data_IF_073867643898
#
_entry.id   IF_073867643898
#
_cell.length_a   1.000
_cell.length_b   1.000
_cell.length_c   1.000
_cell.angle_alpha   90.00
_cell.angle_beta   90.00
_cell.angle_gamma   90.00
#
_symmetry.space_group_name_H-M   'P 1'
#
loop_
_entity.id
_entity.type
_entity.pdbx_description
1 polymer ?
#
# COMPACT_ATOMS: atom_id res chain seq x y z
N UNK A 1 17.89 -3.30 -0.88
CA UNK A 1 18.20 -4.50 -0.27
C UNK A 1 16.96 -5.06 -0.57
N UNK A 2 16.62 -6.40 -0.70
CA UNK A 2 15.28 -7.17 -0.64
C UNK A 2 15.51 -8.05 0.68
N UNK A 3 14.84 -8.48 1.41
CA UNK A 3 14.47 -9.40 2.50
C UNK A 3 13.31 -10.29 2.56
N UNK A 4 13.53 -10.99 3.15
CA UNK A 4 12.65 -12.21 3.13
C UNK A 4 11.19 -12.14 4.02
N UNK A 5 11.34 -11.31 4.71
CA UNK A 5 9.99 -10.66 5.69
C UNK A 5 10.85 -9.93 7.23
N UNK A 6 9.97 -10.07 7.48
CA UNK A 6 10.38 -8.62 8.58
C UNK A 6 11.16 -9.10 9.96
N UNK A 7 10.99 -10.23 10.44
CA UNK A 7 12.49 -11.30 10.94
C UNK A 7 13.38 -11.00 10.43
N UNK A 8 13.71 -11.34 9.43
CA UNK A 8 15.03 -11.02 8.45
C UNK A 8 15.42 -9.73 8.51
N UNK A 9 14.83 -8.61 8.65
CA UNK A 9 14.77 -7.08 8.64
C UNK A 9 15.77 -6.96 9.83
N UNK A 10 15.07 -7.58 10.79
CA UNK A 10 15.48 -7.05 12.16
C UNK A 10 16.63 -8.05 12.70
N UNK A 11 16.86 -8.84 12.43
CA UNK A 11 18.53 -9.78 12.58
C UNK A 11 19.30 -9.06 12.03
N UNK A 12 19.12 -8.86 10.49
CA UNK A 12 20.21 -7.81 10.16
C UNK A 12 20.70 -6.80 10.25
N UNK A 13 19.20 -5.88 10.65
CA UNK A 13 19.40 -4.51 11.39
C UNK A 13 20.23 -4.59 12.75
N UNK A 14 19.78 -6.07 13.54
CA UNK A 14 20.88 -5.87 14.70
C UNK A 14 22.39 -6.24 14.43
N UNK A 15 22.28 -7.38 14.03
CA UNK A 15 23.78 -7.79 13.74
C UNK A 15 24.39 -6.19 12.60
N UNK A 16 24.02 -5.57 12.21
CA UNK A 16 24.70 -4.80 10.97
C UNK A 16 25.44 -3.34 12.58
N UNK A 17 23.98 -2.90 13.65
CA UNK A 17 24.30 -2.25 14.39
C UNK A 17 25.35 -2.69 15.63
N UNK A 18 24.90 -4.22 15.81
CA UNK A 18 26.07 -4.84 16.49
C UNK A 18 27.50 -4.69 16.35
N UNK A 19 27.71 -5.45 14.92
CA UNK A 19 28.78 -5.72 14.58
C UNK A 19 29.57 -5.05 14.01
N UNK A 20 29.07 -3.53 13.30
CA UNK A 20 29.53 -2.62 13.08
C UNK A 20 28.95 -1.29 13.64
N UNK A 21 28.54 -0.72 14.40
CA UNK A 21 27.72 -0.03 15.01
C UNK A 21 27.13 1.30 14.18
N UNK A 22 27.11 0.42 13.27
CA UNK A 22 25.50 1.26 12.35
C UNK A 22 24.22 1.55 12.87
N UNK A 23 23.91 3.27 12.99
CA UNK A 23 22.85 3.46 13.17
C UNK A 23 22.12 3.25 12.42
N UNK A 24 21.59 2.81 11.66
CA UNK A 24 20.17 2.51 10.31
C UNK A 24 19.00 2.91 10.21
N UNK A 25 18.80 3.85 9.45
CA UNK A 25 17.07 4.25 9.41
C UNK A 25 16.77 3.44 8.20
N UNK A 26 15.36 2.84 8.54
CA UNK A 26 14.93 1.67 7.75
C UNK A 26 13.63 2.49 7.19
N UNK A 27 13.69 2.70 5.96
CA UNK A 27 12.71 2.99 5.09
C UNK A 27 11.80 2.27 4.15
N UNK A 28 10.73 2.22 4.17
CA UNK A 28 9.86 1.28 2.63
C UNK A 28 10.07 2.00 1.21
N UNK A 29 10.36 1.22 0.46
CA UNK A 29 9.92 2.04 -0.94
C UNK A 29 8.88 2.70 -1.25
N UNK A 30 9.19 4.56 -1.24
CA UNK A 30 8.40 4.95 -2.13
C UNK A 30 7.59 5.47 -3.11
N UNK A 31 6.23 5.25 -3.33
CA UNK A 31 5.90 5.16 -5.38
C UNK A 31 6.17 7.18 -5.69
N UNK A 32 6.63 7.00 -6.90
CA UNK A 32 6.41 8.39 -7.25
C UNK A 32 5.69 8.57 -8.38
N UNK A 33 4.84 9.88 -7.61
CA UNK A 33 3.32 10.48 -8.39
C UNK A 33 3.88 11.37 -9.15
N UNK A 34 3.48 11.33 -10.12
CA UNK A 34 3.40 12.69 -11.25
C UNK A 34 2.54 13.57 -10.83
N UNK A 35 2.55 15.10 -10.78
CA UNK A 35 1.29 15.68 -10.28
C UNK A 35 1.55 16.99 -10.96
N UNK A 36 0.19 17.22 -12.10
CA UNK A 36 0.54 18.32 -12.76
C UNK A 36 -0.86 18.76 -12.02
N UNK A 37 -0.49 20.67 -11.96
CA UNK A 37 -1.19 21.21 -11.34
C UNK A 37 -1.97 22.31 -12.35
N UNK A 38 -2.75 22.66 -11.50
CA UNK A 38 -3.87 23.93 -12.97
C UNK A 38 -2.83 25.05 -13.57
N UNK A 39 -1.75 25.41 -13.19
CA UNK A 39 -1.26 26.26 -14.11
C UNK A 39 0.20 25.88 -14.67
N UNK A 40 -0.20 24.84 -15.23
CA UNK A 40 0.73 23.62 -16.29
C UNK A 40 2.22 22.92 -15.53
N UNK A 41 2.40 23.49 -14.38
CA UNK A 41 3.52 23.04 -13.45
C UNK A 41 3.57 21.59 -13.04
N UNK A 42 4.47 20.98 -13.36
CA UNK A 42 4.93 19.57 -13.48
C UNK A 42 5.62 19.24 -12.58
N UNK A 43 5.67 18.33 -11.39
CA UNK A 43 6.44 17.84 -10.30
C UNK A 43 6.32 16.28 -9.57
N UNK A 44 7.30 15.84 -8.99
CA UNK A 44 7.42 14.64 -8.76
C UNK A 44 7.65 14.60 -7.41
N UNK A 45 6.16 13.79 -6.44
CA UNK A 45 5.58 13.86 -5.40
C UNK A 45 6.38 12.59 -4.98
N UNK A 46 7.51 12.25 -3.75
CA UNK A 46 7.43 10.97 -3.27
C UNK A 46 6.81 10.47 -1.74
N UNK A 47 6.48 12.08 -0.88
CA UNK A 47 5.79 11.87 0.25
C UNK A 47 4.51 12.20 0.26
N UNK A 48 3.82 11.38 1.33
CA UNK A 48 2.34 11.55 1.11
C UNK A 48 2.09 12.94 1.53
N UNK A 49 3.08 13.60 2.51
CA UNK A 49 2.54 14.83 2.91
C UNK A 49 2.86 16.14 2.33
N UNK A 50 3.13 15.65 0.84
CA UNK A 50 3.45 16.84 -0.14
C UNK A 50 2.49 16.80 -1.00
N UNK A 51 1.34 15.26 -1.10
CA UNK A 51 0.46 14.93 -2.42
C UNK A 51 -0.54 16.34 -2.18
N UNK A 52 -1.25 16.26 -2.92
CA UNK A 52 -2.65 17.57 -2.95
C UNK A 52 -3.31 16.97 -2.25
N UNK A 53 -3.87 18.00 -1.53
CA UNK A 53 -5.29 17.97 -0.89
C UNK A 53 -6.68 17.51 -2.06
N UNK A 54 -7.73 16.83 -0.99
CA UNK A 54 -8.72 16.95 -2.02
C UNK A 54 -9.38 17.82 -2.42
N UNK A 55 -9.10 17.95 -3.81
CA UNK A 55 -10.16 19.03 -4.53
C UNK A 55 -9.27 20.24 -5.14
N UNK A 56 -8.18 19.75 -4.58
CA UNK A 56 -7.21 20.55 -5.68
C UNK A 56 -6.75 20.14 -7.25
N UNK A 57 -7.10 21.73 -7.60
CA UNK A 57 -7.39 21.41 -9.67
C UNK A 57 -5.63 20.71 -10.10
N UNK A 58 -5.62 19.53 -10.24
CA UNK A 58 -4.10 18.76 -10.27
C UNK A 58 -4.44 17.25 -10.81
N UNK A 59 -3.67 17.02 -12.12
CA UNK A 59 -3.92 15.40 -12.58
C UNK A 59 -2.95 14.64 -12.26
N UNK A 60 -3.28 13.98 -11.34
CA UNK A 60 -2.16 12.85 -10.78
C UNK A 60 -2.40 11.82 -11.76
N UNK A 61 -0.87 10.94 -12.00
CA UNK A 61 -0.55 10.22 -12.91
C UNK A 61 0.26 8.67 -11.60
N UNK A 62 0.35 7.82 -11.99
CA UNK A 62 1.22 6.76 -11.12
C UNK A 62 1.98 5.50 -12.15
N UNK A 63 3.07 5.17 -12.03
CA UNK A 63 3.47 4.21 -12.54
C UNK A 63 2.67 2.47 -12.39
N UNK A 64 2.80 1.96 -13.68
CA UNK A 64 2.31 0.91 -13.89
C UNK A 64 3.42 -0.26 -14.00
N UNK A 65 2.92 -1.24 -13.70
CA UNK A 65 4.35 -2.11 -14.25
C UNK A 65 3.81 -3.26 -14.81
N UNK A 66 4.23 -4.14 -15.44
CA UNK A 66 3.91 -4.93 -16.91
C UNK A 66 4.35 -6.14 -15.45
N UNK A 67 3.31 -7.31 -15.27
CA UNK A 67 3.37 -8.60 -14.23
C UNK A 67 3.25 -9.94 -14.93
N UNK A 68 4.34 -10.56 -14.81
CA UNK A 68 4.20 -11.90 -15.37
C UNK A 68 3.73 -12.58 -14.20
N UNK A 69 3.18 -13.32 -14.34
CA UNK A 69 2.14 -14.95 -13.36
C UNK A 69 2.70 -16.02 -14.15
N UNK A 70 3.68 -17.06 -13.17
CA UNK A 70 3.38 -18.62 -13.79
C UNK A 70 2.69 -19.23 -12.77
N UNK A 71 1.16 -20.22 -12.98
CA UNK A 71 0.79 -20.98 -12.04
C UNK A 71 0.17 -22.14 -12.67
N UNK A 72 0.04 -22.78 -11.97
CA UNK A 72 -1.17 -23.94 -12.74
C UNK A 72 -2.60 -24.06 -12.98
N UNK A 73 -2.76 -24.33 -14.07
CA UNK A 73 -4.49 -23.84 -14.12
C UNK A 73 -5.62 -23.62 -13.23
N UNK A 74 -5.08 -25.08 -12.37
CA UNK A 74 -6.59 -24.77 -11.33
C UNK A 74 -6.51 -23.77 -10.35
N UNK A 75 -5.36 -22.85 -10.46
CA UNK A 75 -5.57 -21.76 -9.61
C UNK A 75 -5.79 -20.41 -10.37
N UNK A 76 -5.77 -20.43 -11.60
CA UNK A 76 -6.24 -19.42 -12.83
C UNK A 76 -7.78 -18.80 -12.13
N UNK A 77 -8.86 -19.08 -11.54
CA UNK A 77 -10.04 -18.50 -11.17
C UNK A 77 -9.47 -17.59 -9.82
N UNK A 78 -8.99 -18.27 -8.77
CA UNK A 78 -8.53 -17.27 -7.56
C UNK A 78 -7.43 -16.45 -8.07
N UNK A 79 -6.28 -16.26 -8.87
CA UNK A 79 -5.57 -15.86 -8.91
C UNK A 79 -6.68 -14.18 -10.06
N UNK A 80 -7.70 -14.73 -10.84
CA UNK A 80 -8.43 -13.37 -11.61
C UNK A 80 -9.02 -12.89 -10.35
N UNK A 81 -9.75 -13.21 -9.65
CA UNK A 81 -10.42 -12.55 -8.37
C UNK A 81 -9.51 -11.61 -7.91
N UNK A 82 -8.21 -12.66 -7.69
CA UNK A 82 -7.07 -11.05 -6.97
C UNK A 82 -6.93 -9.61 -8.00
N UNK A 83 -6.53 -10.40 -8.66
CA UNK A 83 -6.16 -8.92 -10.40
C UNK A 83 -7.20 -8.58 -10.02
N UNK A 84 -8.58 -8.43 -9.67
CA UNK A 84 -9.82 -7.68 -9.68
C UNK A 84 -9.80 -6.75 -8.36
N UNK A 85 -9.50 -7.43 -7.83
CA UNK A 85 -9.15 -6.70 -6.43
C UNK A 85 -8.07 -5.49 -6.34
N UNK A 86 -6.89 -5.78 -6.78
CA UNK A 86 -5.89 -5.06 -7.12
C UNK A 86 -5.76 -4.86 -8.41
N UNK A 87 -6.45 -4.13 -8.82
CA UNK A 87 -6.60 -3.28 -10.54
C UNK A 87 -6.41 -4.12 -11.09
N UNK A 88 -5.58 -5.52 -11.31
CA UNK A 88 -4.85 -5.71 -12.36
C UNK A 88 -5.73 -5.76 -14.17
N UNK A 89 -4.50 -5.72 -15.23
CA UNK A 89 -5.62 -5.63 -16.08
C UNK A 89 -4.83 -6.72 -17.14
N UNK A 90 -5.79 -7.89 -18.03
CA UNK A 90 -5.25 -8.70 -18.05
C UNK A 90 -4.67 -8.45 -19.04
N UNK A 91 -3.41 -8.60 -20.21
CA UNK A 91 -3.21 -8.17 -21.30
C UNK A 91 -2.71 -9.59 -21.65
N UNK A 92 -2.91 -10.73 -21.94
CA UNK A 92 -2.41 -11.86 -22.47
C UNK A 92 -2.54 -13.09 -21.58
N UNK A 93 -2.74 -14.22 -21.90
CA UNK A 93 -2.59 -15.40 -21.19
C UNK A 93 -2.03 -16.59 -22.09
N UNK A 94 -0.86 -17.23 -21.58
CA UNK A 94 -0.26 -18.06 -22.53
C UNK A 94 -0.62 -19.37 -21.83
N UNK A 95 -1.21 -20.66 -22.75
CA UNK A 95 -0.89 -22.33 -21.96
C UNK A 95 0.30 -22.99 -22.20
N UNK A 96 1.48 -23.00 -21.74
CA UNK A 96 2.12 -23.69 -21.77
C UNK A 96 2.12 -25.06 -21.37
N UNK A 97 1.70 -26.33 -22.11
CA UNK A 97 1.31 -27.92 -22.03
C UNK A 97 0.00 -27.42 -20.40
N UNK A 98 -0.31 -28.45 -20.43
CA UNK A 98 -1.76 -28.50 -19.62
C UNK A 98 -1.22 -28.24 -18.11
N UNK A 99 0.13 -28.36 -17.72
CA UNK A 99 0.60 -27.61 -16.26
C UNK A 99 0.70 -26.54 -15.72
N UNK A 100 0.42 -25.42 -16.91
CA UNK A 100 1.58 -23.87 -16.68
C UNK A 100 0.46 -23.01 -17.44
N UNK A 101 -0.25 -22.13 -16.89
CA UNK A 101 -0.08 -21.02 -17.17
C UNK A 101 0.61 -19.78 -17.32
N UNK A 102 0.70 -18.90 -18.13
CA UNK A 102 1.35 -17.66 -18.12
C UNK A 102 0.27 -16.75 -18.47
N UNK A 103 0.39 -15.81 -17.45
CA UNK A 103 -0.38 -14.00 -17.25
C UNK A 103 0.29 -13.42 -17.72
N UNK A 104 0.33 -12.59 -18.47
CA UNK A 104 0.75 -11.24 -18.56
C UNK A 104 -0.43 -9.79 -18.40
N UNK A 105 -0.24 -9.24 -17.50
CA UNK A 105 -1.00 -8.61 -16.63
C UNK A 105 -0.22 -6.95 -16.98
N UNK A 106 -0.98 -5.91 -17.00
CA UNK A 106 -0.76 -4.26 -16.15
C UNK A 106 -1.46 -4.15 -14.82
N UNK A 107 -0.92 -3.77 -13.95
CA UNK A 107 -1.68 -2.95 -12.31
C UNK A 107 -0.79 -1.74 -11.87
N UNK A 108 -1.17 -1.05 -11.28
CA UNK A 108 -0.24 0.34 -10.74
C UNK A 108 0.70 0.15 -9.76
N UNK A 109 1.60 -0.14 -9.91
CA UNK A 109 2.20 -0.21 -8.61
C UNK A 109 2.07 -0.52 -7.52
N UNK A 110 1.40 0.52 -7.31
CA UNK A 110 0.96 0.54 -5.63
C UNK A 110 0.36 -0.72 -5.23
N UNK A 111 -0.70 -0.87 -5.99
CA UNK A 111 -1.55 -2.71 -5.97
C UNK A 111 -0.08 -3.19 -5.87
N UNK A 112 0.84 -3.63 -6.57
CA UNK A 112 1.86 -4.59 -6.54
C UNK A 112 2.35 -4.82 -4.99
N UNK A 113 2.74 -3.44 -4.50
CA UNK A 113 3.37 -3.32 -3.56
C UNK A 113 2.56 -3.68 -2.28
N UNK A 114 1.21 -3.63 -2.70
CA UNK A 114 0.03 -3.68 -1.39
C UNK A 114 -0.23 -5.40 -0.96
N UNK A 115 0.86 -5.87 -0.48
CA UNK A 115 0.96 -7.22 -0.49
C UNK A 115 0.48 -8.09 -1.30
N UNK A 116 0.42 -7.78 -2.73
CA UNK A 116 -0.15 -8.43 -3.81
C UNK A 116 0.49 -9.72 -3.94
N UNK A 117 2.05 -9.56 -3.71
CA UNK A 117 3.13 -11.05 -3.97
C UNK A 117 2.38 -12.46 -2.53
N UNK A 118 2.05 -11.50 -1.30
CA UNK A 118 1.53 -12.75 -0.35
C UNK A 118 0.56 -13.34 -0.40
N UNK A 119 -0.07 -12.12 -1.08
CA UNK A 119 -2.38 -13.10 -1.51
C UNK A 119 -1.59 -14.17 -2.62
N UNK A 120 -1.33 -13.75 -3.42
CA UNK A 120 -0.86 -14.40 -4.80
C UNK A 120 -0.35 -16.02 -4.05
N UNK A 121 0.95 -15.84 -3.54
CA UNK A 121 1.33 -16.99 -2.99
C UNK A 121 0.14 -18.09 -1.94
N UNK A 122 -0.66 -17.31 -0.55
CA UNK A 122 -1.78 -17.44 -0.31
C UNK A 122 -3.12 -18.33 -1.37
N UNK A 123 -3.30 -17.38 -2.45
CA UNK A 123 -3.80 -17.92 -3.20
C UNK A 123 -4.09 -19.00 -4.48
N UNK A 124 -2.83 -19.54 -4.50
CA UNK A 124 -1.95 -20.17 -5.39
C UNK A 124 -1.05 -21.77 -4.54
N UNK A 125 -1.43 -21.29 -3.13
CA UNK A 125 -0.84 -22.35 -2.23
C UNK A 125 0.80 -22.61 -2.52
N UNK A 126 1.47 -21.52 -2.61
CA UNK A 126 2.50 -21.41 -2.87
C UNK A 126 3.48 -21.58 -4.65
N UNK A 127 2.09 -22.55 -5.24
CA UNK A 127 2.93 -22.35 -6.52
C UNK A 127 3.08 -21.36 -7.32
N UNK A 128 2.32 -20.15 -7.40
CA UNK A 128 2.56 -19.20 -8.75
C UNK A 128 4.20 -18.71 -8.18
N UNK A 129 4.43 -18.57 -9.22
CA UNK A 129 5.80 -17.47 -9.17
C UNK A 129 5.58 -16.13 -10.36
N UNK A 130 6.02 -14.88 -9.57
CA UNK A 130 5.66 -13.44 -10.41
C UNK A 130 6.85 -12.79 -10.73
N UNK A 131 7.01 -12.03 -11.89
CA UNK A 131 8.15 -11.15 -12.02
C UNK A 131 7.62 -9.92 -12.29
N UNK A 132 8.12 -8.64 -12.33
CA UNK A 132 8.04 -7.54 -13.05
C UNK A 132 8.62 -6.91 -13.83
N UNK A 133 8.12 -5.99 -14.63
CA UNK A 133 9.06 -4.31 -14.94
C UNK A 133 8.05 -4.03 -14.82
N UNK A 134 8.61 -2.09 -15.01
CA UNK A 134 8.56 -0.92 -15.01
C UNK A 134 7.97 -0.68 -16.01
N UNK A 135 6.38 -0.21 -16.46
CA UNK A 135 5.93 0.48 -17.54
C UNK A 135 5.56 1.79 -17.44
N UNK A 136 4.78 2.07 -17.84
CA UNK A 136 4.35 3.69 -18.68
C UNK A 136 3.94 4.39 -17.18
N UNK A 137 3.39 5.85 -16.93
CA UNK A 137 2.71 6.51 -16.31
C UNK A 137 1.47 6.54 -16.36
N UNK A 138 0.66 6.50 -15.90
CA UNK A 138 -1.01 6.52 -15.97
C UNK A 138 -2.04 7.44 -15.26
N UNK A 139 -2.74 7.77 -15.66
CA UNK A 139 -3.79 8.80 -14.70
C UNK A 139 -4.27 7.64 -13.54
N UNK A 140 -4.22 8.52 -12.17
CA UNK A 140 -4.73 7.94 -11.02
C UNK A 140 -5.82 8.18 -10.39
N UNK A 141 -6.66 7.70 -9.93
CA UNK A 141 -8.04 7.81 -9.02
C UNK A 141 -7.49 7.52 -7.85
N UNK A 142 -6.72 8.21 -6.72
CA UNK A 142 -5.74 8.23 -5.58
C UNK A 142 -6.36 9.21 -4.72
N UNK A 143 -6.19 8.86 -3.75
CA UNK A 143 -6.17 9.53 -2.47
C UNK A 143 -5.28 9.73 -1.18
N UNK A 144 -4.97 10.80 -0.61
CA UNK A 144 -3.99 11.09 0.44
C UNK A 144 -5.15 10.28 1.51
N UNK A 145 -5.13 9.26 2.67
CA UNK A 145 -5.17 8.97 3.72
C UNK A 145 -4.63 9.60 4.77
N UNK A 146 -5.26 10.09 5.31
CA UNK A 146 -4.57 10.85 6.73
C UNK A 146 -4.94 10.09 8.27
N UNK A 147 -4.08 10.15 9.05
CA UNK A 147 -4.21 9.56 10.04
C UNK A 147 -4.34 10.64 11.58
N UNK A 148 -4.89 10.85 12.33
CA UNK A 148 -5.16 12.02 13.40
C UNK A 148 -5.23 10.60 14.94
N UNK A 149 -4.08 10.99 15.61
CA UNK A 149 -4.26 10.85 16.88
C UNK A 149 -4.25 11.80 17.95
N UNK A 150 -5.31 11.99 18.85
CA UNK A 150 -5.84 13.06 19.93
C UNK A 150 -5.98 14.44 18.88
N UNK A 151 -6.57 14.52 17.89
CA UNK A 151 -6.65 15.72 17.00
C UNK A 151 -5.71 16.16 16.03
N UNK A 152 -4.28 15.47 16.26
CA UNK A 152 -2.93 15.72 15.69
C UNK A 152 -2.89 14.40 14.62
N UNK A 153 -2.47 15.58 13.66
CA UNK A 153 -2.14 14.61 12.40
C UNK A 153 -0.69 14.06 12.29
N UNK A 154 -0.73 12.89 12.48
CA UNK A 154 0.73 11.80 12.49
C UNK A 154 1.18 11.53 10.73
N UNK A 155 1.94 12.19 10.48
CA UNK A 155 2.10 12.13 9.15
C UNK A 155 3.19 10.50 8.56
N UNK A 156 3.82 9.73 9.71
CA UNK A 156 3.79 9.09 9.53
C UNK A 156 3.14 7.23 9.13
N UNK A 157 1.41 7.75 9.65
CA UNK A 157 0.43 6.98 8.91
C UNK A 157 -0.35 7.77 7.87
N UNK A 158 0.42 8.89 7.36
CA UNK A 158 -0.23 9.26 5.58
C UNK A 158 -0.13 8.51 4.91
N UNK A 159 -0.94 7.88 3.95
CA UNK A 159 -0.60 6.99 2.67
C UNK A 159 -1.33 7.75 1.75
N UNK A 160 -1.35 7.30 0.07
CA UNK A 160 -1.64 7.48 -1.10
C UNK A 160 -2.41 6.10 -1.34
N UNK A 161 -3.97 5.98 -1.77
CA UNK A 161 -4.74 4.65 -1.64
C UNK A 161 -5.24 5.21 -2.90
N UNK A 162 -5.75 4.15 -3.56
CA UNK A 162 -6.89 4.21 -4.48
C UNK A 162 -8.38 4.81 -4.14
N UNK A 163 -8.81 5.41 -4.66
CA UNK A 163 -10.00 6.24 -4.03
C UNK A 163 -11.11 5.12 -3.65
N UNK A 164 -11.49 4.23 -4.35
CA UNK A 164 -12.21 3.03 -4.07
C UNK A 164 -12.04 2.57 -3.11
N UNK A 165 -10.90 2.72 -2.39
CA UNK A 165 -10.96 1.18 -1.05
C UNK A 165 -10.67 2.61 0.18
N UNK A 166 -11.11 3.72 0.00
CA UNK A 166 -10.73 4.54 1.06
C UNK A 166 -11.74 4.60 2.65
N UNK A 167 -12.66 3.83 1.89
CA UNK A 167 -13.82 3.49 3.14
C UNK A 167 -13.32 2.31 3.98
N UNK A 168 -12.52 1.07 3.22
CA UNK A 168 -12.11 0.13 3.57
C UNK A 168 -10.46 0.42 4.69
N UNK A 169 -9.92 1.05 4.19
CA UNK A 169 -8.29 1.45 4.42
C UNK A 169 -8.12 2.43 5.92
N UNK A 170 -9.49 3.10 5.66
CA UNK A 170 -10.00 4.52 6.90
C UNK A 170 -10.32 3.26 8.19
N UNK A 171 -11.41 2.51 7.70
CA UNK A 171 -11.75 1.49 8.99
C UNK A 171 -10.97 0.42 9.52
N UNK A 172 -9.97 0.32 8.70
CA UNK A 172 -8.93 -1.01 9.26
C UNK A 172 -7.99 -0.70 10.12
N UNK A 173 -7.47 1.33 9.57
CA UNK A 173 -6.30 1.52 10.07
C UNK A 173 -6.53 2.09 11.85
N UNK A 174 -7.65 2.36 11.83
CA UNK A 174 -8.74 3.04 12.72
C UNK A 174 -8.69 1.85 13.82
N UNK A 175 -9.35 0.69 13.46
CA UNK A 175 -9.12 -0.50 14.54
C UNK A 175 -7.92 -1.06 14.45
N UNK A 176 -6.75 -0.81 13.50
CA UNK A 176 -5.75 -1.53 13.97
C UNK A 176 -5.09 -0.63 14.94
N UNK A 177 -5.10 0.49 15.43
CA UNK A 177 -4.33 1.48 16.24
C UNK A 177 -5.17 1.22 16.93
N UNK A 178 -6.63 1.55 17.05
CA UNK A 178 -7.48 1.25 18.18
C UNK A 178 -6.80 0.13 19.23
N UNK A 179 -6.88 -0.98 18.40
CA UNK A 179 -6.04 -2.29 19.23
C UNK A 179 -4.66 -2.27 19.78
N UNK A 180 -4.08 -1.82 19.56
CA UNK A 180 -2.86 -1.69 19.86
C UNK A 180 -2.21 -0.21 20.54
N UNK A 181 -3.03 0.95 20.85
CA UNK A 181 -2.60 1.99 21.21
C UNK A 181 -3.31 1.58 22.47
N UNK A 182 -1.99 1.93 23.99
CA UNK A 182 -2.45 1.97 25.06
C UNK A 182 -3.66 2.80 25.55
N UNK A 183 -4.62 2.77 26.61
CA UNK A 183 -4.93 3.43 27.31
C UNK A 183 -4.27 4.30 27.76
N UNK A 184 -4.50 5.71 27.70
CA UNK A 184 -4.11 7.44 28.32
C UNK A 184 -5.08 7.70 29.91
N UNK A 185 -4.07 8.72 30.38
CA UNK A 185 -4.69 9.32 31.12
C UNK A 185 -6.20 9.98 30.80
N UNK A 186 -6.01 10.28 29.57
CA UNK A 186 -7.45 11.07 29.01
C UNK A 186 -7.42 10.35 27.59
N UNK A 187 -9.37 10.70 27.45
CA UNK A 187 -9.92 9.92 25.86
C UNK A 187 -9.20 10.06 24.96
N UNK A 188 -8.10 9.29 24.43
CA UNK A 188 -7.63 9.72 22.84
C UNK A 188 -8.86 9.00 22.20
N UNK A 189 -8.63 10.24 20.81
CA UNK A 189 -9.34 9.81 19.79
C UNK A 189 -8.65 9.50 18.59
N UNK A 190 -8.85 8.35 17.77
CA UNK A 190 -8.41 8.26 16.30
C UNK A 190 -9.00 7.95 15.46
N UNK A 191 -8.77 9.27 14.46
CA UNK A 191 -9.68 9.16 13.33
C UNK A 191 -8.79 9.01 11.69
N UNK A 192 -9.28 8.63 10.86
CA UNK A 192 -9.01 8.96 9.38
C UNK A 192 -9.71 9.71 8.62
N UNK A 193 -8.94 10.49 7.85
CA UNK A 193 -9.56 11.58 7.34
C UNK A 193 -9.22 11.21 5.66
N UNK A 194 -9.59 11.45 4.91
CA UNK A 194 -9.44 11.61 3.34
C UNK A 194 -11.04 12.26 2.94
N UNK A 195 -10.69 12.52 1.34
CA UNK A 195 -11.74 13.07 0.54
C UNK A 195 -12.48 14.69 1.34
N UNK A 196 -11.46 15.40 1.87
CA UNK A 196 -11.72 16.44 2.41
C UNK A 196 -12.49 16.29 4.02
N UNK A 197 -12.79 15.30 4.40
CA UNK A 197 -13.80 14.69 5.54
C UNK A 197 -13.19 13.50 6.52
N UNK A 198 -13.64 13.07 7.72
CA UNK A 198 -13.63 12.33 8.52
C UNK A 198 -14.18 11.11 7.81
N UNK A 199 -13.38 10.17 7.63
CA UNK A 199 -14.09 8.97 7.01
C UNK A 199 -14.58 7.61 8.07
N UNK A 200 -13.41 7.89 9.29
CA UNK A 200 -13.56 6.34 10.37
C UNK A 200 -13.21 7.02 11.51
N UNK A 201 -14.07 6.54 12.74
CA UNK A 201 -13.03 7.58 13.69
C UNK A 201 -13.66 6.38 14.82
N UNK A 202 -12.71 6.27 16.22
CA UNK A 202 -12.96 5.55 17.34
C UNK A 202 -12.21 6.27 18.47
N UNK A 203 -12.84 5.92 19.45
CA UNK A 203 -12.08 6.51 20.64
C UNK A 203 -11.79 5.42 22.00
N UNK A 204 -10.34 5.72 22.71
CA UNK A 204 -10.17 4.85 23.39
C UNK A 204 -10.18 5.50 24.88
N UNK A 205 -10.72 4.32 25.80
CA UNK A 205 -11.33 5.39 27.19
C UNK A 205 -9.97 5.93 27.59
N UNK A 206 -9.74 6.82 28.73
CA UNK A 206 -9.48 7.30 29.59
C UNK A 206 -9.04 6.15 30.57
N UNK A 207 -7.66 5.64 31.35
CA UNK A 207 -7.59 5.16 32.32
C UNK A 207 -8.39 5.99 33.66
N UNK A 208 -9.15 4.24 34.04
CA UNK A 208 -10.01 4.78 35.41
C UNK A 208 -8.77 5.03 36.56
N UNK A 209 -8.90 6.00 37.36
CA UNK A 209 -8.35 6.20 38.54
C UNK A 209 -9.20 5.20 39.14
N UNK A 210 -7.84 4.19 39.66
CA UNK A 210 -8.45 3.25 41.25
C UNK A 210 -8.85 4.70 42.02
#
# INVERSE_FOLDING_TARGET
CGFLGMLHLEIITERLKREFNLNLIITAPSIAYEITWHNGKTEHIYAPSRFPDHGASATIREPWVRVQIILPPDYLGSTMTLLHDHEGEIIDTETFSDERTILTILMPLRELMRNFFDQLKNATSGYASLSYEMSDMRPADVERLDVLVAGELVPAFSRVIGTRRVELEAQQVVEKLHSILPRQMFVTKIQASALGRIISSRSISALKKD
#
